data_IF_366480393102
#
_entry.id   IF_366480393102
#
_cell.length_a   1.000
_cell.length_b   1.000
_cell.length_c   1.000
_cell.angle_alpha   90.00
_cell.angle_beta   90.00
_cell.angle_gamma   90.00
#
_symmetry.space_group_name_H-M   'P 1'
#
loop_
_entity.id
_entity.type
_entity.pdbx_description
1 polymer ?
#
# COMPACT_ATOMS: atom_id res chain seq x y z
N UNK A 1 -25.38 -26.64 -3.80
CA UNK A 1 -23.69 -26.02 -4.08
C UNK A 1 -23.42 -25.08 -3.51
N UNK A 2 -22.10 -25.56 -2.66
CA UNK A 2 -21.65 -24.22 -2.10
C UNK A 2 -20.38 -23.05 -3.27
N UNK A 3 -21.10 -22.02 -3.51
CA UNK A 3 -19.91 -21.40 -4.11
C UNK A 3 -18.48 -21.02 -3.77
N UNK A 4 -17.42 -21.31 -4.53
CA UNK A 4 -16.09 -21.27 -4.17
C UNK A 4 -15.85 -19.71 -4.87
N UNK A 5 -15.11 -19.15 -4.33
CA UNK A 5 -14.35 -18.09 -4.68
C UNK A 5 -12.75 -18.06 -4.34
N UNK A 6 -12.73 -17.74 -6.24
CA UNK A 6 -11.41 -17.72 -6.37
C UNK A 6 -10.74 -16.70 -6.80
N UNK A 7 -10.75 -15.46 -6.20
CA UNK A 7 -10.50 -14.37 -7.27
C UNK A 7 -10.26 -13.10 -6.20
N UNK A 8 -9.69 -14.02 -5.35
CA UNK A 8 -8.63 -12.92 -3.68
C UNK A 8 -7.61 -11.90 -4.33
N UNK A 9 -7.54 -11.72 -5.61
CA UNK A 9 -6.36 -11.13 -5.74
C UNK A 9 -7.08 -9.74 -5.91
N UNK A 10 -8.16 -9.88 -6.39
CA UNK A 10 -9.13 -8.58 -6.75
C UNK A 10 -9.77 -8.06 -5.48
N UNK A 11 -9.99 -9.14 -4.58
CA UNK A 11 -10.89 -8.39 -3.06
C UNK A 11 -10.92 -9.44 -2.47
N UNK A 12 -10.70 -9.45 -0.96
CA UNK A 12 -11.05 -10.67 0.07
C UNK A 12 -11.97 -10.36 1.12
N UNK A 13 -12.48 -11.34 1.49
CA UNK A 13 -13.82 -10.92 2.85
C UNK A 13 -12.85 -10.31 3.57
N UNK A 14 -13.26 -9.19 4.32
CA UNK A 14 -12.86 -8.84 5.67
C UNK A 14 -12.98 -9.83 6.94
N UNK A 15 -11.23 -9.94 7.65
CA UNK A 15 -11.17 -10.49 8.75
C UNK A 15 -12.22 -10.50 9.64
N UNK A 16 -12.91 -11.22 10.17
CA UNK A 16 -13.77 -10.92 11.91
C UNK A 16 -12.86 -10.71 12.47
N UNK A 17 -12.05 -10.34 12.99
CA UNK A 17 -10.91 -9.13 14.28
C UNK A 17 -11.24 -8.11 13.36
N UNK A 18 -11.13 -7.80 11.95
CA UNK A 18 -11.00 -6.67 11.42
C UNK A 18 -12.19 -5.38 11.19
N UNK A 19 -13.04 -6.69 11.02
CA UNK A 19 -14.55 -6.10 10.74
C UNK A 19 -15.22 -5.62 12.46
N UNK A 20 -14.73 -6.73 13.63
CA UNK A 20 -15.43 -6.36 14.78
C UNK A 20 -14.38 -4.47 15.53
N UNK A 21 -13.18 -4.58 15.10
CA UNK A 21 -12.35 -3.70 15.27
C UNK A 21 -12.80 -2.11 14.69
N UNK A 22 -13.01 -2.69 13.12
CA UNK A 22 -14.03 -1.29 12.84
C UNK A 22 -14.97 -1.05 13.43
N UNK A 23 -15.77 -1.96 13.52
CA UNK A 23 -17.64 -1.62 14.45
C UNK A 23 -17.26 -1.20 15.72
N UNK A 24 -16.39 -1.59 16.67
CA UNK A 24 -16.03 -0.96 18.11
C UNK A 24 -15.16 0.46 18.10
N UNK A 25 -14.68 0.61 16.45
CA UNK A 25 -14.27 1.99 16.39
C UNK A 25 -15.14 3.00 15.83
N UNK A 26 -16.16 2.51 15.14
CA UNK A 26 -17.59 3.36 14.83
C UNK A 26 -18.44 3.86 15.77
N UNK A 27 -18.29 3.35 17.38
CA UNK A 27 -18.36 3.66 18.63
C UNK A 27 -17.80 4.75 19.50
N UNK A 28 -16.66 5.13 18.84
CA UNK A 28 -15.65 6.14 19.08
C UNK A 28 -15.99 7.58 18.44
N UNK A 29 -16.62 8.65 19.02
CA UNK A 29 -16.74 10.03 18.68
C UNK A 29 -15.68 10.55 18.48
N UNK A 30 -15.77 11.60 18.16
CA UNK A 30 -14.77 12.89 17.59
C UNK A 30 -14.09 13.01 16.72
N UNK A 31 -13.79 14.52 16.52
CA UNK A 31 -12.23 14.25 15.35
C UNK A 31 -10.76 14.43 16.65
N UNK A 32 -10.27 13.67 15.51
CA UNK A 32 -8.93 13.15 16.05
C UNK A 32 -7.94 14.85 16.33
N UNK A 33 -8.03 15.29 15.31
CA UNK A 33 -7.93 16.92 15.42
C UNK A 33 -7.64 17.51 16.36
N UNK A 34 -9.30 17.51 17.28
CA UNK A 34 -9.53 18.09 18.53
C UNK A 34 -9.16 18.03 19.97
N UNK A 35 -8.72 18.79 20.88
CA UNK A 35 -7.89 19.16 22.09
C UNK A 35 -9.04 18.07 22.75
N UNK A 36 -10.34 18.37 23.06
CA UNK A 36 -11.18 17.89 24.11
C UNK A 36 -11.01 16.51 24.14
N UNK A 37 -11.53 15.68 25.03
CA UNK A 37 -11.09 14.24 25.39
C UNK A 37 -11.62 13.19 24.56
N UNK A 38 -12.85 13.52 23.92
CA UNK A 38 -13.38 12.71 22.58
C UNK A 38 -12.52 12.88 21.73
N UNK A 39 -12.00 13.80 21.36
CA UNK A 39 -10.71 14.40 19.96
C UNK A 39 -9.35 13.53 20.37
N UNK A 40 -8.89 13.50 21.38
CA UNK A 40 -7.71 12.74 22.34
C UNK A 40 -8.15 11.18 22.00
N UNK A 41 -9.55 10.75 22.46
CA UNK A 41 -9.69 9.29 22.29
C UNK A 41 -9.66 8.98 20.92
N UNK A 42 -9.91 9.54 19.82
CA UNK A 42 -10.02 9.13 18.96
C UNK A 42 -8.73 9.29 17.82
N UNK A 43 -7.46 9.83 18.75
CA UNK A 43 -6.78 10.12 18.19
C UNK A 43 -5.54 9.36 18.70
N UNK A 44 -5.86 9.14 19.93
CA UNK A 44 -5.40 7.56 20.34
C UNK A 44 -5.67 6.22 19.73
N UNK A 45 -6.79 6.01 19.05
CA UNK A 45 -7.00 4.69 18.36
C UNK A 45 -6.65 4.81 17.01
N UNK A 46 -6.40 5.88 16.04
CA UNK A 46 -5.70 6.07 15.33
C UNK A 46 -4.16 5.75 15.50
N UNK A 47 -3.56 6.22 16.39
CA UNK A 47 -1.91 6.59 16.76
C UNK A 47 -1.67 5.07 17.06
N UNK A 48 -2.55 3.87 17.74
CA UNK A 48 -2.48 2.65 18.17
C UNK A 48 -2.45 1.98 16.82
N UNK A 49 -3.35 2.20 15.75
CA UNK A 49 -3.61 1.35 14.78
C UNK A 49 -2.19 2.06 13.81
N UNK A 50 -1.89 2.96 14.11
CA UNK A 50 -0.25 3.59 13.32
C UNK A 50 0.69 2.44 13.70
N UNK A 51 0.85 2.66 14.77
CA UNK A 51 2.30 1.89 15.84
C UNK A 51 1.87 0.02 15.48
N UNK A 52 0.91 -0.42 15.42
CA UNK A 52 0.37 -1.56 15.00
C UNK A 52 1.13 -1.97 13.89
N UNK A 53 0.82 -1.18 12.41
CA UNK A 53 1.09 -1.06 11.58
C UNK A 53 2.73 -1.02 11.20
N UNK A 54 2.96 -0.22 11.68
CA UNK A 54 4.63 0.17 11.39
C UNK A 54 5.52 -1.13 12.28
N UNK A 55 4.93 -1.74 13.39
CA UNK A 55 5.51 -3.02 13.84
C UNK A 55 5.72 -4.59 12.89
N UNK A 56 4.03 -4.29 12.51
CA UNK A 56 3.61 -5.59 10.79
C UNK A 56 4.24 -5.08 10.16
N UNK A 57 4.81 -4.24 9.54
CA UNK A 57 5.67 -3.84 8.38
C UNK A 57 7.62 -3.80 8.89
N UNK A 58 7.85 -3.87 9.93
CA UNK A 58 9.20 -3.43 10.24
C UNK A 58 9.37 -2.23 10.06
N UNK A 59 8.54 -1.11 9.77
CA UNK A 59 8.83 0.22 9.27
C UNK A 59 8.95 1.09 10.99
N UNK A 60 9.46 0.49 12.31
CA UNK A 60 9.45 1.12 13.25
C UNK A 60 10.50 2.09 13.13
N UNK A 61 9.74 3.68 13.42
CA UNK A 61 10.50 4.62 13.19
C UNK A 61 10.41 5.09 11.87
N UNK A 62 9.64 5.04 10.94
CA UNK A 62 9.09 5.36 9.76
C UNK A 62 7.56 6.08 9.65
N UNK A 63 7.58 7.33 8.71
CA UNK A 63 6.50 7.98 8.67
C UNK A 63 5.29 7.15 8.29
N UNK A 64 4.43 6.40 8.94
CA UNK A 64 3.52 5.68 8.15
C UNK A 64 2.36 6.71 7.81
N UNK A 65 1.90 7.13 6.65
CA UNK A 65 0.75 8.09 6.26
C UNK A 65 -0.39 6.64 5.94
N UNK A 66 -1.72 6.88 6.62
CA UNK A 66 -3.18 6.90 6.23
C UNK A 66 -3.39 7.21 4.77
N UNK A 67 -3.79 6.26 3.97
CA UNK A 67 -4.49 6.85 3.01
C UNK A 67 -6.17 6.13 2.73
N UNK A 68 -6.73 6.47 1.95
CA UNK A 68 -8.20 5.60 1.46
C UNK A 68 -7.50 4.36 0.56
N UNK A 69 -6.71 4.50 -0.01
CA UNK A 69 -6.00 2.77 -0.66
C UNK A 69 -4.84 3.16 -1.30
N UNK A 70 -4.49 1.91 -1.96
CA UNK A 70 -3.23 1.82 -2.92
C UNK A 70 -2.70 3.23 -3.93
N UNK A 71 -4.26 3.48 -5.01
CA UNK A 71 -4.25 4.37 -5.88
C UNK A 71 -3.90 5.35 -5.38
N UNK A 72 -4.34 5.94 -4.10
CA UNK A 72 -4.20 7.20 -4.04
C UNK A 72 -2.81 7.08 -3.03
N UNK A 73 -2.24 5.98 -2.69
CA UNK A 73 -0.86 6.11 -1.88
C UNK A 73 0.45 6.25 -3.17
N UNK A 74 -0.08 5.43 -4.10
CA UNK A 74 0.51 5.88 -5.13
C UNK A 74 0.66 7.54 -6.24
N UNK A 75 -0.23 7.82 -6.31
CA UNK A 75 -0.56 8.81 -6.29
C UNK A 75 0.52 9.96 -5.41
N UNK A 76 0.15 9.66 -4.34
CA UNK A 76 1.10 10.74 -3.60
C UNK A 76 2.56 10.43 -3.69
N UNK A 77 3.04 8.98 -3.68
CA UNK A 77 4.43 8.99 -3.23
C UNK A 77 4.82 8.74 -5.20
N UNK A 78 4.63 9.29 -6.19
CA UNK A 78 4.87 9.29 -7.17
C UNK A 78 5.05 10.69 -8.24
N UNK A 79 3.62 11.24 -8.15
CA UNK A 79 3.42 12.52 -8.99
C UNK A 79 4.29 13.35 -8.77
N UNK A 80 5.30 13.79 -9.96
CA UNK A 80 5.64 14.83 -10.53
C UNK A 80 7.04 14.32 -10.17
N UNK A 81 7.27 13.06 -9.88
CA UNK A 81 9.12 12.52 -9.89
C UNK A 81 9.19 12.08 -10.29
N UNK A 82 9.20 12.14 -12.26
CA UNK A 82 9.54 11.70 -13.37
C UNK A 82 10.04 10.37 -12.97
N UNK A 83 9.51 9.41 -12.43
CA UNK A 83 10.51 8.08 -12.25
C UNK A 83 9.73 6.83 -13.41
N UNK A 84 10.74 6.45 -13.49
CA UNK A 84 10.78 4.90 -14.83
C UNK A 84 10.13 3.70 -14.00
N UNK A 85 9.38 3.01 -14.73
CA UNK A 85 8.42 1.81 -13.96
C UNK A 85 8.73 0.53 -15.71
N UNK A 86 8.08 -0.17 -15.10
CA UNK A 86 7.97 -1.36 -15.90
C UNK A 86 6.16 -1.26 -16.60
N UNK A 87 5.94 -2.32 -17.80
CA UNK A 87 4.55 -2.00 -18.34
C UNK A 87 3.89 -3.06 -17.57
N UNK A 88 4.45 -4.01 -16.71
CA UNK A 88 3.84 -4.84 -15.57
C UNK A 88 2.85 -3.90 -14.67
N UNK A 89 3.99 -3.37 -14.04
CA UNK A 89 3.12 -2.19 -13.19
C UNK A 89 1.45 -2.29 -13.05
N UNK A 90 1.03 -1.91 -11.88
CA UNK A 90 -0.91 -1.62 -11.87
C UNK A 90 -0.93 -0.41 -12.41
N UNK A 91 -2.13 -0.31 -12.97
CA UNK A 91 -2.33 1.52 -13.65
C UNK A 91 -2.56 2.42 -12.95
N UNK A 92 -2.53 2.11 -11.66
CA UNK A 92 -2.34 3.43 -10.14
C UNK A 92 -0.94 3.49 -10.02
N UNK A 93 0.04 2.91 -10.52
CA UNK A 93 1.82 3.22 -10.66
C UNK A 93 1.73 3.94 -11.79
N UNK A 94 0.98 2.80 -13.39
CA UNK A 94 1.24 3.52 -14.45
C UNK A 94 1.29 4.42 -14.77
N UNK A 95 -0.13 5.13 -14.23
CA UNK A 95 -0.19 6.53 -13.94
C UNK A 95 0.40 7.21 -13.84
N UNK A 96 1.32 7.55 -13.43
CA UNK A 96 2.35 8.46 -12.89
C UNK A 96 4.11 8.18 -12.99
N UNK A 97 4.14 7.23 -14.05
CA UNK A 97 5.48 6.79 -14.65
C UNK A 97 5.43 7.09 -15.60
N UNK A 98 6.97 6.83 -16.56
CA UNK A 98 7.03 6.59 -17.49
C UNK A 98 7.52 4.98 -17.79
N UNK A 99 6.93 4.24 -18.51
CA UNK A 99 7.01 3.21 -19.15
C UNK A 99 8.32 2.36 -19.96
N UNK A 100 9.48 2.68 -19.23
CA UNK A 100 10.61 2.15 -20.08
C UNK A 100 11.29 0.59 -19.41
N UNK A 101 10.97 0.18 -18.21
CA UNK A 101 11.77 -0.97 -17.50
C UNK A 101 11.64 -2.16 -18.67
N UNK A 102 12.52 -2.77 -19.15
CA UNK A 102 12.27 -3.76 -19.44
C UNK A 102 11.81 -5.17 -18.57
N UNK A 103 11.00 -5.98 -19.60
CA UNK A 103 10.53 -6.91 -18.78
C UNK A 103 10.88 -8.27 -19.08
N UNK A 104 11.85 -9.05 -18.81
CA UNK A 104 12.10 -10.44 -19.22
C UNK A 104 10.50 -11.04 -19.61
N UNK A 105 11.15 -12.27 -20.18
CA UNK A 105 9.97 -13.20 -20.61
C UNK A 105 9.08 -13.94 -19.40
N UNK A 106 10.23 -14.53 -18.04
CA UNK A 106 9.98 -15.03 -16.87
C UNK A 106 8.97 -13.85 -16.11
N UNK A 107 8.72 -12.38 -16.85
CA UNK A 107 8.22 -11.42 -15.76
C UNK A 107 8.91 -10.76 -14.77
N UNK A 108 10.13 -10.93 -14.68
CA UNK A 108 11.04 -10.42 -14.04
C UNK A 108 11.44 -9.02 -14.82
N UNK A 109 11.42 -7.70 -13.78
CA UNK A 109 12.08 -6.37 -14.29
C UNK A 109 13.25 -6.11 -13.88
N UNK A 110 14.24 -5.74 -15.17
CA UNK A 110 15.33 -5.44 -14.87
C UNK A 110 15.92 -4.02 -14.60
N UNK A 111 16.08 -3.84 -14.08
CA UNK A 111 16.09 -2.20 -12.66
C UNK A 111 17.92 -2.00 -13.11
N UNK A 112 18.13 -0.92 -14.10
CA UNK A 112 19.72 -0.53 -14.28
C UNK A 112 19.73 0.86 -13.05
N UNK A 113 18.68 1.82 -12.96
CA UNK A 113 18.94 2.77 -12.52
C UNK A 113 17.62 2.74 -11.05
N UNK A 114 18.20 1.69 -10.26
CA UNK A 114 17.02 2.13 -8.90
C UNK A 114 16.31 2.99 -8.18
N UNK A 115 17.76 4.52 -8.00
CA UNK A 115 17.36 5.74 -7.38
C UNK A 115 16.39 6.41 -8.67
N UNK A 116 16.22 6.07 -9.63
CA UNK A 116 15.07 6.68 -10.47
C UNK A 116 14.18 5.88 -10.66
N UNK A 117 13.94 4.78 -10.07
CA UNK A 117 13.05 3.80 -10.74
C UNK A 117 11.93 3.39 -9.72
N UNK A 118 10.45 2.93 -10.10
CA UNK A 118 9.46 2.09 -9.33
C UNK A 118 9.59 0.38 -9.70
N UNK A 119 9.25 -0.04 -8.81
CA UNK A 119 9.30 -1.60 -8.90
C UNK A 119 8.10 -2.66 -7.75
N UNK A 120 6.54 -2.76 -8.64
CA UNK A 120 6.10 -3.31 -7.25
C UNK A 120 7.10 -4.60 -7.18
N UNK A 121 6.80 -5.22 -5.89
CA UNK A 121 7.09 -6.24 -5.36
C UNK A 121 6.75 -7.66 -5.78
N UNK A 122 5.22 -7.62 -6.28
CA UNK A 122 4.78 -8.79 -6.60
C UNK A 122 3.59 -8.48 -7.67
N UNK A 123 3.66 -9.01 -9.17
CA UNK A 123 2.53 -8.92 -9.65
C UNK A 123 1.48 -9.50 -9.30
N UNK A 124 0.70 -8.19 -9.18
CA UNK A 124 -1.06 -9.23 -8.98
C UNK A 124 -2.10 -9.86 -10.09
N UNK A 125 -1.54 -10.04 -11.65
CA UNK A 125 -1.67 -10.75 -12.74
C UNK A 125 -0.88 -12.41 -12.38
N UNK A 126 -0.09 -12.40 -12.18
CA UNK A 126 0.87 -13.46 -12.40
C UNK A 126 1.41 -14.08 -11.36
N UNK A 127 1.49 -13.53 -9.95
CA UNK A 127 2.27 -13.95 -8.81
C UNK A 127 3.61 -13.69 -8.91
N UNK A 128 4.52 -13.31 -9.31
CA UNK A 128 5.54 -13.24 -10.10
C UNK A 128 5.94 -11.95 -9.03
N UNK A 129 7.06 -12.85 -8.03
CA UNK A 129 8.00 -11.48 -7.06
C UNK A 129 8.98 -10.92 -7.56
N UNK A 130 9.45 -9.75 -7.37
CA UNK A 130 10.61 -9.17 -8.01
C UNK A 130 11.60 -9.17 -6.90
N UNK A 131 12.63 -8.67 -7.79
CA UNK A 131 13.94 -8.81 -6.55
C UNK A 131 14.05 -7.39 -6.12
N UNK A 132 13.81 -6.33 -5.28
CA UNK A 132 14.20 -5.12 -5.20
C UNK A 132 15.56 -4.85 -5.08
N UNK A 133 15.85 -3.88 -5.99
CA UNK A 133 17.49 -3.50 -5.76
C UNK A 133 17.56 -2.22 -4.58
N UNK A 134 18.82 -2.62 -3.83
CA UNK A 134 19.06 -1.41 -2.97
C UNK A 134 19.26 0.07 -3.86
N UNK A 135 18.62 1.11 -2.77
CA UNK A 135 18.67 2.06 -3.07
C UNK A 135 16.96 2.50 -4.23
N UNK A 136 16.38 1.96 -4.18
CA UNK A 136 14.96 1.73 -5.18
C UNK A 136 14.42 3.02 -5.09
N UNK A 137 13.76 3.98 -6.09
CA UNK A 137 13.39 4.95 -5.56
C UNK A 137 11.99 5.03 -4.89
N UNK A 138 11.00 3.74 -5.33
CA UNK A 138 9.55 3.30 -4.95
C UNK A 138 9.24 2.01 -4.82
#
# INVERSE_FOLDING_TARGET
>A
MNRVYLDHNATMPLRPEAKAAMIAAMDVVGNPSSVHAEGRAARALVEKARAQVAAALGAEGADIIFTSGATEAAALALSGRDLHAAPVEHDAVAAWCTLSLPVGRDGRVAVSDPANSVLQLANSETGILQDLPEGLAV
#
